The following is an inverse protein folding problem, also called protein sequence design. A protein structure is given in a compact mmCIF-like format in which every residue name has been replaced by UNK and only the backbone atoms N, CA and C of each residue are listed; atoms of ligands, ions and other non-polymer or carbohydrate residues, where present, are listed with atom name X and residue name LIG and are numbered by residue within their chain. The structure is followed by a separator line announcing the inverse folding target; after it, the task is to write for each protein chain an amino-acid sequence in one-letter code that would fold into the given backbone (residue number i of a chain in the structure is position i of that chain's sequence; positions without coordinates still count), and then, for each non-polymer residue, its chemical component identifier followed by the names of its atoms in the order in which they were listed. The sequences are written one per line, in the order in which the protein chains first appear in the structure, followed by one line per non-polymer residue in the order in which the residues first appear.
data_IF_032331620915
#
_entry.id   IF_032331620915
#
_cell.length_a   1.000
_cell.length_b   1.000
_cell.length_c   1.000
_cell.angle_alpha   90.00
_cell.angle_beta   90.00
_cell.angle_gamma   90.00
#
_symmetry.space_group_name_H-M   'P 1'
#
loop_
_entity.id
_entity.type
_entity.pdbx_description
1 polymer ?
#
# COMPACT_ATOMS: atom_id res chain seq x y z
N UNK A 1 33.96 5.56 25.75
CA UNK A 1 35.70 5.34 25.60
C UNK A 1 35.84 4.33 24.43
N UNK A 2 34.99 3.80 23.70
CA UNK A 2 34.87 2.30 23.26
C UNK A 2 35.29 2.69 21.80
N UNK A 3 34.28 4.01 21.49
CA UNK A 3 34.31 4.25 19.72
C UNK A 3 36.09 4.51 19.06
N UNK A 4 36.43 5.84 19.83
CA UNK A 4 37.89 6.21 19.18
C UNK A 4 38.95 5.19 18.92
N UNK A 5 38.52 4.03 19.97
CA UNK A 5 39.57 3.07 20.03
C UNK A 5 39.18 2.20 18.42
N UNK A 6 37.71 1.71 17.96
CA UNK A 6 37.50 1.30 17.26
C UNK A 6 37.87 1.84 16.05
N UNK A 7 37.62 3.00 16.00
CA UNK A 7 37.84 3.90 14.61
C UNK A 7 39.54 3.71 14.13
N UNK A 8 40.32 4.05 15.25
CA UNK A 8 41.82 3.34 14.82
C UNK A 8 42.12 1.50 14.64
N UNK A 9 40.64 0.79 14.84
CA UNK A 9 41.07 -0.32 14.38
C UNK A 9 40.57 -0.73 12.65
N UNK A 10 39.48 0.35 12.47
CA UNK A 10 39.04 0.21 11.02
C UNK A 10 40.43 0.67 9.78
N UNK A 11 41.02 1.06 10.45
CA UNK A 11 42.25 1.56 9.53
C UNK A 11 43.45 1.31 9.40
N UNK A 12 43.47 -0.21 10.32
CA UNK A 12 44.73 -0.63 10.23
C UNK A 12 44.76 -1.94 8.94
N UNK A 13 45.72 -1.72 7.61
CA UNK A 13 46.05 -2.56 6.90
C UNK A 13 46.25 -3.79 7.17
N UNK A 14 46.54 -4.11 8.03
CA UNK A 14 46.87 -6.03 8.23
C UNK A 14 45.74 -6.51 8.30
N UNK A 15 44.90 -5.66 9.29
CA UNK A 15 43.13 -6.49 9.65
C UNK A 15 42.21 -6.07 8.40
N UNK A 16 42.82 -5.40 8.02
CA UNK A 16 41.67 -5.26 6.68
C UNK A 16 41.94 -6.65 5.61
N UNK A 17 43.01 -6.79 5.49
CA UNK A 17 43.68 -7.78 4.68
C UNK A 17 43.22 -9.11 5.02
N UNK A 18 43.05 -9.78 5.90
CA UNK A 18 42.93 -10.67 6.90
C UNK A 18 40.97 -10.90 7.09
N UNK A 19 40.24 -9.82 6.83
CA UNK A 19 39.09 -9.60 6.62
C UNK A 19 38.15 -10.06 4.73
N UNK A 20 39.46 -9.35 4.16
CA UNK A 20 39.34 -9.54 2.60
C UNK A 20 39.70 -11.01 2.50
N UNK A 21 40.63 -11.86 3.27
CA UNK A 21 40.88 -13.18 2.82
C UNK A 21 39.88 -14.18 3.67
N UNK A 22 39.33 -13.73 4.97
CA UNK A 22 38.18 -14.54 5.25
C UNK A 22 36.88 -14.32 4.38
N UNK A 23 36.81 -13.08 4.06
CA UNK A 23 35.40 -13.18 2.94
C UNK A 23 35.68 -13.65 1.82
N UNK A 24 36.79 -13.89 1.58
CA UNK A 24 36.85 -14.98 -0.03
C UNK A 24 36.96 -16.15 0.73
N UNK A 25 37.21 -16.56 1.64
CA UNK A 25 37.25 -18.22 2.61
C UNK A 25 35.42 -18.15 2.81
N UNK A 26 34.46 -17.40 2.58
CA UNK A 26 33.05 -17.12 2.77
C UNK A 26 32.78 -17.73 4.47
N UNK A 27 33.99 -16.88 5.46
CA UNK A 27 33.82 -17.69 6.55
C UNK A 27 32.28 -16.89 7.41
N UNK A 28 31.85 -17.20 8.12
CA UNK A 28 30.59 -16.47 9.08
C UNK A 28 31.28 -15.37 10.29
N UNK A 29 30.48 -14.31 10.57
CA UNK A 29 30.85 -13.44 10.92
C UNK A 29 31.98 -13.52 12.53
N UNK A 30 31.09 -14.48 13.35
CA UNK A 30 31.65 -14.45 14.50
C UNK A 30 33.30 -15.90 14.20
N UNK A 31 33.30 -16.48 13.46
CA UNK A 31 34.86 -17.03 12.96
C UNK A 31 35.50 -16.13 12.31
N UNK A 32 35.10 -14.94 11.35
CA UNK A 32 35.97 -13.51 11.62
C UNK A 32 36.56 -13.17 12.47
N UNK A 33 35.83 -12.93 13.39
CA UNK A 33 35.92 -12.25 14.69
C UNK A 33 36.50 -13.44 15.45
N UNK A 34 36.64 -14.39 16.03
CA UNK A 34 37.64 -15.18 16.18
C UNK A 34 38.89 -15.20 15.59
N UNK A 35 39.45 -14.90 14.33
CA UNK A 35 40.35 -15.16 13.74
C UNK A 35 40.92 -13.88 13.68
N UNK A 36 39.83 -12.88 13.74
CA UNK A 36 40.94 -11.22 14.03
C UNK A 36 41.61 -11.06 15.63
N UNK A 37 40.29 -11.33 16.35
CA UNK A 37 41.00 -11.81 17.43
C UNK A 37 42.85 -12.42 17.36
N UNK A 38 42.95 -13.62 17.39
CA UNK A 38 44.38 -14.32 17.48
C UNK A 38 44.75 -13.76 16.87
N UNK A 39 45.19 -12.93 15.65
CA UNK A 39 46.18 -12.83 14.29
C UNK A 39 46.59 -11.21 14.92
N UNK A 40 45.80 -10.40 15.23
CA UNK A 40 46.01 -8.66 15.10
C UNK A 40 46.02 -8.37 16.76
N UNK A 41 45.26 -9.46 17.57
CA UNK A 41 45.09 -9.44 18.95
C UNK A 41 43.67 -8.52 19.45
N UNK A 42 42.91 -8.04 18.61
CA UNK A 42 41.76 -7.05 18.91
C UNK A 42 40.25 -7.51 18.44
N UNK A 43 39.26 -7.65 19.38
CA UNK A 43 38.31 -8.02 19.04
C UNK A 43 37.34 -7.02 18.43
N UNK A 44 37.10 -7.18 17.29
CA UNK A 44 36.47 -6.38 16.56
C UNK A 44 34.66 -6.95 16.70
N UNK A 45 33.87 -5.45 16.79
CA UNK A 45 32.79 -6.12 16.87
C UNK A 45 31.94 -6.55 15.77
N UNK A 46 30.49 -7.54 16.42
CA UNK A 46 30.03 -8.04 15.04
C UNK A 46 29.45 -7.00 13.75
N UNK A 47 29.30 -6.15 14.32
CA UNK A 47 28.82 -4.89 13.71
C UNK A 47 29.55 -4.18 12.96
N UNK A 48 30.73 -3.87 13.23
CA UNK A 48 32.12 -3.44 12.62
C UNK A 48 32.85 -4.77 11.36
N UNK A 49 32.81 -5.95 11.69
CA UNK A 49 32.82 -6.81 10.77
C UNK A 49 31.77 -6.51 9.44
N UNK A 50 30.24 -6.27 9.59
CA UNK A 50 29.33 -6.73 9.09
C UNK A 50 29.31 -5.22 8.22
N UNK A 51 29.44 -4.42 8.61
CA UNK A 51 29.49 -2.56 7.94
C UNK A 51 31.05 -3.26 6.82
N UNK A 52 31.91 -2.96 7.41
CA UNK A 52 33.04 -3.61 6.06
C UNK A 52 33.30 -4.64 5.60
N UNK A 53 32.24 -5.42 5.85
CA UNK A 53 31.89 -6.53 4.27
C UNK A 53 31.25 -6.10 3.45
N UNK A 54 30.00 -5.52 3.93
CA UNK A 54 29.24 -4.40 2.81
C UNK A 54 30.15 -3.49 1.94
N UNK A 55 30.66 -2.69 2.68
CA UNK A 55 31.82 -1.98 2.15
C UNK A 55 32.55 -2.70 0.81
N UNK A 56 33.03 -4.33 1.02
CA UNK A 56 33.80 -4.94 0.23
C UNK A 56 32.57 -5.42 -0.71
N UNK A 57 31.40 -5.21 -0.84
CA UNK A 57 30.45 -6.03 -1.81
C UNK A 57 29.89 -7.08 -1.49
N UNK A 58 30.05 -7.49 -0.38
CA UNK A 58 29.67 -9.00 0.20
C UNK A 58 28.30 -8.76 0.83
N UNK A 59 26.92 -9.21 0.29
CA UNK A 59 25.98 -9.51 0.95
C UNK A 59 26.02 -10.07 1.91
N UNK A 60 25.10 -10.87 3.27
CA UNK A 60 24.80 -11.54 3.44
C UNK A 60 24.21 -12.92 2.78
N UNK A 61 25.22 -14.12 2.12
CA UNK A 61 24.00 -15.43 2.00
C UNK A 61 22.70 -15.44 3.19
N UNK A 62 21.69 -15.34 2.58
CA UNK A 62 20.94 -15.50 3.62
C UNK A 62 21.04 -16.71 5.24
N UNK A 63 21.16 -16.43 6.22
CA UNK A 63 21.20 -17.21 7.03
C UNK A 63 20.82 -16.97 8.52
N UNK A 64 19.41 -17.06 8.59
CA UNK A 64 18.76 -16.44 9.83
C UNK A 64 18.25 -15.01 9.86
N UNK A 65 17.03 -14.04 9.75
CA UNK A 65 17.25 -12.73 10.35
C UNK A 65 17.63 -12.55 11.64
N UNK A 66 18.03 -12.16 11.71
CA UNK A 66 18.48 -11.38 12.98
C UNK A 66 17.74 -10.46 13.63
N UNK A 67 16.91 -10.18 14.33
CA UNK A 67 15.81 -9.05 14.72
C UNK A 67 15.99 -7.65 14.61
N UNK A 68 16.63 -7.01 13.57
CA UNK A 68 17.30 -5.97 13.64
C UNK A 68 17.21 -4.94 12.09
N UNK A 69 16.64 -5.98 10.99
CA UNK A 69 16.24 -5.73 9.79
C UNK A 69 14.45 -5.59 9.35
N UNK A 70 13.69 -4.95 10.78
CA UNK A 70 11.96 -4.76 10.32
C UNK A 70 12.36 -3.63 9.20
N UNK A 71 12.17 -3.88 7.85
CA UNK A 71 11.75 -2.93 6.97
C UNK A 71 10.73 -2.21 7.84
N UNK A 72 10.86 -1.40 8.12
CA UNK A 72 9.59 -0.78 8.81
C UNK A 72 8.28 0.21 7.96
N UNK A 73 8.62 -1.15 6.76
CA UNK A 73 6.91 -0.68 6.00
C UNK A 73 6.04 -2.09 6.19
N UNK A 74 4.69 -1.43 6.19
CA UNK A 74 3.46 -1.83 6.20
C UNK A 74 3.67 -2.62 4.88
N UNK A 75 4.50 -3.44 4.48
CA UNK A 75 4.40 -4.23 3.15
C UNK A 75 3.89 -5.45 3.21
N UNK A 76 2.50 -6.02 3.25
CA UNK A 76 1.79 -7.17 3.31
C UNK A 76 2.56 -7.59 1.95
N UNK A 77 3.26 -9.08 1.94
CA UNK A 77 3.42 -9.77 0.66
C UNK A 77 2.32 -10.45 0.08
N UNK A 78 2.82 -10.42 -1.33
CA UNK A 78 1.54 -11.40 -1.59
C UNK A 78 1.82 -12.98 -1.41
N UNK A 79 0.40 -13.48 -1.51
CA UNK A 79 -0.14 -14.72 -0.60
C UNK A 79 0.81 -15.56 -1.47
N UNK A 80 1.17 -17.19 -1.87
CA UNK A 80 1.66 -17.90 -2.45
C UNK A 80 0.96 -18.21 -3.22
N UNK A 81 1.18 -18.69 -4.84
CA UNK A 81 0.18 -18.86 -5.24
C UNK A 81 -0.05 -20.63 -5.30
N UNK A 82 -1.50 -20.67 -4.95
CA UNK A 82 -2.32 -22.18 -5.31
C UNK A 82 -2.90 -22.24 -4.11
N UNK A 83 -2.56 -21.18 -2.73
CA UNK A 83 -3.56 -21.55 -1.91
C UNK A 83 -5.09 -21.20 -1.91
N UNK A 84 -6.04 -22.11 -0.97
CA UNK A 84 -7.55 -22.02 -1.18
C UNK A 84 -7.49 -20.29 -0.13
N UNK A 85 -8.72 -19.98 -0.42
CA UNK A 85 -9.78 -18.64 0.21
C UNK A 85 -9.58 -18.59 1.28
N UNK A 86 -9.92 -19.72 1.81
CA UNK A 86 -9.73 -19.89 3.65
C UNK A 86 -8.15 -19.96 3.90
N UNK A 87 -7.01 -20.32 3.35
CA UNK A 87 -5.91 -20.55 3.61
C UNK A 87 -4.79 -19.12 3.58
N UNK A 88 -5.63 -18.64 2.37
CA UNK A 88 -5.37 -17.36 2.45
C UNK A 88 -5.52 -16.48 3.33
N UNK A 89 -7.12 -16.47 3.14
CA UNK A 89 -7.46 -15.49 4.88
C UNK A 89 -6.53 -15.52 5.84
N UNK A 90 -6.51 -17.46 6.36
CA UNK A 90 -5.88 -17.20 7.23
C UNK A 90 -4.08 -16.84 7.08
N UNK A 91 -3.48 -16.89 5.70
CA UNK A 91 -1.93 -16.41 5.98
C UNK A 91 -2.49 -14.65 6.14
N UNK A 92 -2.96 -14.04 5.53
CA UNK A 92 -3.59 -12.50 5.63
C UNK A 92 -3.40 -12.16 7.24
N UNK A 93 -4.48 -12.71 7.63
CA UNK A 93 -4.21 -12.31 9.42
C UNK A 93 -2.89 -12.89 9.79
N UNK A 94 -2.16 -14.03 9.38
CA UNK A 94 -1.01 -14.48 10.30
C UNK A 94 -0.08 -13.23 10.06
N UNK A 95 0.30 -12.37 8.84
CA UNK A 95 1.29 -11.21 8.24
C UNK A 95 0.51 -9.82 8.94
N UNK A 96 -0.90 -9.82 9.21
CA UNK A 96 -1.31 -8.70 9.69
C UNK A 96 -0.76 -8.85 11.30
N UNK A 97 -0.99 -9.64 12.10
CA UNK A 97 -0.18 -10.10 13.58
C UNK A 97 1.06 -10.01 13.57
N UNK A 98 2.18 -9.70 12.66
CA UNK A 98 3.48 -9.46 12.86
C UNK A 98 3.48 -7.64 12.23
N UNK A 99 2.62 -7.54 11.73
CA UNK A 99 2.72 -5.98 11.61
C UNK A 99 2.87 -4.50 13.02
N UNK A 100 3.03 -3.33 13.04
CA UNK A 100 2.76 -2.62 14.02
C UNK A 100 1.17 -2.21 14.34
N UNK A 101 0.68 -1.97 13.22
CA UNK A 101 -0.27 -1.78 13.44
C UNK A 101 -1.47 -2.73 13.95
N UNK A 102 -1.16 -3.96 14.61
CA UNK A 102 -1.91 -4.88 14.82
C UNK A 102 -1.66 -4.66 16.37
N UNK A 103 -0.36 -4.11 17.12
CA UNK A 103 0.16 -3.66 18.13
C UNK A 103 -1.12 -2.18 18.83
N UNK A 104 -1.23 -1.35 18.09
CA UNK A 104 -2.17 -0.09 17.68
C UNK A 104 -3.59 -0.63 17.83
N UNK A 105 -4.01 -1.30 17.32
CA UNK A 105 -5.49 -1.98 17.37
C UNK A 105 -5.55 -2.76 18.69
N UNK A 106 -4.67 -3.30 19.33
CA UNK A 106 -4.58 -4.16 20.66
C UNK A 106 -4.25 -3.20 21.85
N UNK A 107 -4.14 -2.02 21.35
CA UNK A 107 -4.54 -0.64 22.73
C UNK A 107 -5.70 0.34 22.57
N UNK A 108 -6.40 -0.08 20.75
CA UNK A 108 -7.58 0.82 20.49
C UNK A 108 -8.90 0.34 21.16
N UNK A 109 -8.98 -1.31 20.69
CA UNK A 109 -9.84 -2.32 21.09
C UNK A 109 -9.98 -3.00 22.56
N UNK A 110 -11.06 -3.42 22.57
CA UNK A 110 -11.16 -4.57 23.45
C UNK A 110 -11.02 -5.87 22.81
N UNK A 111 -10.49 -7.41 23.20
CA UNK A 111 -10.20 -8.34 23.18
C UNK A 111 -11.29 -8.89 21.91
N UNK A 112 -12.48 -8.68 22.14
CA UNK A 112 -13.45 -9.41 20.94
C UNK A 112 -13.51 -8.71 20.03
N UNK A 113 -13.34 -7.61 19.61
CA UNK A 113 -13.34 -6.17 18.62
C UNK A 113 -11.91 -6.59 17.85
N UNK A 114 -11.15 -7.05 18.29
CA UNK A 114 -9.59 -6.89 18.21
C UNK A 114 -9.75 -8.69 17.25
N UNK A 115 -10.68 -9.70 17.59
CA UNK A 115 -11.12 -10.53 16.76
C UNK A 115 -11.78 -10.92 15.72
N UNK A 116 -12.45 -9.89 16.25
CA UNK A 116 -14.05 -9.72 14.68
C UNK A 116 -12.78 -8.88 13.49
N UNK A 117 -12.09 -7.69 14.69
CA UNK A 117 -11.00 -7.16 13.28
C UNK A 117 -10.44 -8.08 12.60
N UNK A 118 -9.72 -9.12 13.00
CA UNK A 118 -8.83 -9.65 12.14
C UNK A 118 -9.39 -11.01 11.30
N UNK A 119 -10.42 -11.45 11.84
CA UNK A 119 -11.77 -11.86 10.75
C UNK A 119 -11.76 -11.39 9.61
N UNK A 120 -12.36 -10.14 9.93
CA UNK A 120 -13.16 -9.66 8.46
C UNK A 120 -11.77 -9.13 7.97
N UNK A 121 -10.83 -8.23 8.17
CA UNK A 121 -9.32 -8.22 7.47
C UNK A 121 -8.60 -9.53 6.37
N UNK A 122 -8.89 -10.71 6.81
CA UNK A 122 -8.92 -11.93 6.35
C UNK A 122 -9.56 -12.21 5.31
N UNK A 123 -11.09 -11.85 5.34
CA UNK A 123 -11.92 -12.33 4.46
C UNK A 123 -11.72 -11.09 3.40
N UNK A 124 -11.42 -9.39 3.82
CA UNK A 124 -11.78 -8.27 2.96
C UNK A 124 -10.86 -8.60 2.22
N UNK A 125 -9.06 -8.99 2.63
CA UNK A 125 -7.87 -9.09 2.11
C UNK A 125 -8.17 -9.70 1.28
N UNK A 126 -8.51 -11.58 1.22
CA UNK A 126 -8.79 -12.19 0.06
C UNK A 126 -9.64 -11.80 -0.95
N UNK A 127 -10.47 -10.31 -1.16
CA UNK A 127 -10.81 -10.05 -2.41
C UNK A 127 -9.89 -9.53 -3.37
N UNK A 128 -8.75 -9.07 -3.15
CA UNK A 128 -7.66 -8.25 -3.77
C UNK A 128 -6.81 -8.82 -4.35
N UNK A 129 -6.34 -9.12 -5.41
CA UNK A 129 -5.35 -10.00 -6.06
C UNK A 129 -3.75 -9.45 -5.74
N UNK A 130 -3.51 -8.06 -5.60
CA UNK A 130 -2.67 -7.61 -5.30
C UNK A 130 -3.29 -6.19 -4.14
N UNK A 131 -2.46 -6.28 -3.09
CA UNK A 131 -2.88 -5.23 -1.72
C UNK A 131 -1.86 -4.27 -2.01
N UNK A 132 -2.41 -3.12 -2.74
CA UNK A 132 -0.83 -1.65 -2.66
C UNK A 132 -1.16 -1.06 -1.23
N UNK A 133 -0.12 -0.72 -0.22
CA UNK A 133 -0.21 0.41 0.50
C UNK A 133 -1.36 1.05 0.73
N UNK A 134 -1.69 2.18 -0.11
CA UNK A 134 -2.81 2.20 0.44
C UNK A 134 -3.65 1.81 0.21
N UNK A 135 -4.21 0.83 -0.38
CA UNK A 135 -5.61 -0.19 -0.19
C UNK A 135 -5.71 -0.55 1.08
N UNK A 136 -4.39 -1.58 1.74
CA UNK A 136 -3.96 -1.84 2.96
C UNK A 136 -4.51 -0.96 4.16
N UNK A 137 -4.21 0.82 3.76
CA UNK A 137 -4.96 1.65 5.25
C UNK A 137 -6.24 2.32 5.01
N UNK A 138 -6.39 2.41 3.61
CA UNK A 138 -7.79 2.20 3.62
C UNK A 138 -8.90 1.05 4.14
N UNK A 139 -8.62 -0.17 3.80
CA UNK A 139 -8.75 -1.59 4.63
C UNK A 139 -9.16 -1.27 6.33
N UNK A 140 -8.00 -0.60 6.46
CA UNK A 140 -7.58 -0.76 8.02
C UNK A 140 -8.97 0.51 8.95
N UNK A 141 -8.39 1.71 7.74
CA UNK A 141 -9.97 2.26 8.23
C UNK A 141 -11.00 2.46 7.78
N UNK A 142 -11.31 1.22 6.78
CA UNK A 142 -13.02 0.55 6.97
C UNK A 142 -13.04 0.21 8.13
N UNK A 143 -12.61 -1.19 8.04
CA UNK A 143 -12.60 -1.67 9.82
C UNK A 143 -12.46 -0.77 10.99
N UNK A 144 -11.95 0.29 11.29
CA UNK A 144 -12.00 0.48 12.84
C UNK A 144 -13.01 1.39 12.63
N UNK A 145 -13.74 2.00 11.15
CA UNK A 145 -15.30 2.51 11.22
C UNK A 145 -16.62 1.52 11.56
N UNK A 146 -16.27 0.38 10.95
CA UNK A 146 -17.08 -0.54 11.43
C UNK A 146 -17.18 -0.77 13.07
N UNK A 147 -16.33 -0.81 13.77
CA UNK A 147 -16.24 -1.12 14.84
C UNK A 147 -16.88 -0.23 15.62
N UNK A 148 -16.16 1.27 15.12
CA UNK A 148 -17.09 2.61 16.16
C UNK A 148 -18.49 2.22 15.70
N UNK A 149 -19.01 2.33 14.57
CA UNK A 149 -20.41 2.30 14.19
C UNK A 149 -21.04 1.19 15.51
N UNK A 150 -20.71 0.39 15.39
CA UNK A 150 -21.15 -0.94 16.18
C UNK A 150 -21.31 -0.71 18.01
N UNK A 151 -20.27 0.15 18.00
CA UNK A 151 -20.01 0.92 19.23
C UNK A 151 -21.28 1.82 19.52
N UNK A 152 -21.49 2.58 18.47
CA UNK A 152 -22.65 3.57 18.84
C UNK A 152 -23.91 2.70 18.56
N UNK A 153 -24.01 1.69 18.28
CA UNK A 153 -25.58 1.06 18.18
C UNK A 153 -25.88 0.39 19.59
N UNK A 154 -24.38 -0.11 20.04
CA UNK A 154 -24.51 -0.59 21.84
C UNK A 154 -25.53 0.60 22.46
N UNK A 155 -24.10 2.28 22.59
CA UNK A 155 -24.56 2.82 23.32
C UNK A 155 -26.26 3.20 23.06
N UNK A 156 -26.14 3.42 21.93
CA UNK A 156 -27.47 3.42 21.47
C UNK A 156 -28.82 2.63 22.16
N UNK A 157 -29.20 1.66 21.94
CA UNK A 157 -29.37 0.20 22.90
C UNK A 157 -29.37 0.89 24.06
N UNK A 158 -28.54 1.56 24.79
CA UNK A 158 -28.81 1.08 25.79
C UNK A 158 -29.46 2.64 26.56
N UNK A 159 -29.03 3.66 25.51
CA UNK A 159 -29.82 4.45 26.47
C UNK A 159 -31.15 4.32 25.75
N UNK A 160 -31.62 4.34 24.37
CA UNK A 160 -33.06 3.59 24.75
C UNK A 160 -34.08 3.07 25.78
N UNK A 161 -32.64 1.48 26.20
CA UNK A 161 -33.33 1.27 27.30
C UNK A 161 -33.47 1.85 28.53
N UNK A 162 -32.27 2.88 29.01
CA UNK A 162 -32.81 4.00 30.03
C UNK A 162 -33.95 4.47 29.81
N UNK A 163 -34.60 5.03 29.13
CA UNK A 163 -35.20 5.94 28.35
C UNK A 163 -36.74 5.40 28.59
N UNK A 164 -36.60 4.21 27.70
CA UNK A 164 -37.56 3.58 28.20
C UNK A 164 -38.15 2.82 29.85
N UNK A 165 -36.82 2.39 30.59
CA UNK A 165 -37.20 2.32 31.93
C UNK A 165 -37.61 4.05 32.69
N UNK A 166 -37.27 4.84 32.52
CA UNK A 166 -37.72 6.05 32.89
C UNK A 166 -39.07 6.92 32.45
N UNK A 167 -39.11 6.48 31.29
CA UNK A 167 -40.95 6.39 30.95
C UNK A 167 -41.75 5.69 31.24
N UNK A 168 -41.30 4.21 31.34
CA UNK A 168 -42.26 3.13 32.69
C UNK A 168 -42.58 3.99 34.16
N UNK A 169 -41.71 4.74 34.84
CA UNK A 169 -41.29 5.02 35.98
C UNK A 169 -42.34 6.36 35.97
N UNK A 170 -42.75 7.36 35.13
CA UNK A 170 -43.81 8.04 34.88
C UNK A 170 -44.99 7.24 34.65
N UNK A 171 -45.26 6.65 33.85
CA UNK A 171 -46.67 5.56 34.01
C UNK A 171 -47.06 5.23 34.90
N UNK A 172 -46.20 4.49 35.84
CA UNK A 172 -46.59 4.09 37.39
C UNK A 172 -47.37 5.06 38.26
N UNK A 173 -46.00 6.31 37.70
CA UNK A 173 -45.92 7.02 38.86
C UNK A 173 -46.90 8.59 38.34
N UNK A 174 -48.24 8.36 38.03
CA UNK A 174 -48.76 9.25 37.41
C UNK A 174 -49.02 10.58 38.43
N UNK A 175 -49.18 11.91 37.47
CA UNK A 175 -48.68 13.02 38.44
C UNK A 175 -50.67 13.23 39.18
N UNK A 176 -50.41 13.32 40.67
CA UNK A 176 -51.46 13.51 41.60
C UNK A 176 -51.73 15.26 42.03
N UNK A 177 -52.38 15.17 42.44
CA UNK A 177 -53.13 17.15 42.22
C UNK A 177 -52.61 17.25 43.47
N UNK A 178 -52.90 16.18 44.60
CA UNK A 178 -52.51 16.82 46.11
C UNK A 178 -50.47 16.35 46.25
N UNK A 179 -49.75 16.23 45.46
CA UNK A 179 -48.35 16.14 45.37
C UNK A 179 -47.87 17.00 46.59
N UNK A 180 -47.10 16.06 47.22
CA UNK A 180 -45.84 17.06 48.26
C UNK A 180 -45.06 18.03 47.15
N UNK A 181 -44.55 18.58 47.95
CA UNK A 181 -43.56 19.56 47.10
C UNK A 181 -42.58 18.80 46.47
N UNK A 182 -41.82 18.12 47.79
CA UNK A 182 -40.51 17.13 47.47
C UNK A 182 -40.69 15.98 46.43
N UNK A 183 -42.06 15.67 46.22
CA UNK A 183 -42.19 14.30 45.27
C UNK A 183 -42.51 15.24 44.06
N UNK A 184 -42.44 16.63 43.75
CA UNK A 184 -42.92 17.66 42.62
C UNK A 184 -41.26 17.57 42.40
N UNK A 185 -40.38 18.21 42.97
CA UNK A 185 -39.03 18.26 42.79
C UNK A 185 -38.35 16.97 42.11
N UNK A 186 -38.94 15.61 42.76
CA UNK A 186 -38.15 14.68 42.22
C UNK A 186 -38.89 14.20 41.38
N UNK A 187 -40.03 14.66 40.62
CA UNK A 187 -40.62 14.60 39.72
C UNK A 187 -39.62 15.16 38.24
N UNK A 188 -39.45 16.42 38.33
CA UNK A 188 -39.22 17.51 37.82
C UNK A 188 -37.54 17.24 37.56
N UNK A 189 -36.63 16.37 38.58
CA UNK A 189 -35.46 15.92 38.11
C UNK A 189 -35.38 14.45 36.95
N UNK A 190 -36.25 13.65 37.59
CA UNK A 190 -36.75 12.78 36.73
C UNK A 190 -36.83 13.23 35.34
N UNK A 191 -37.72 14.43 34.91
CA UNK A 191 -38.09 14.92 33.76
C UNK A 191 -36.49 15.53 32.89
N UNK A 192 -35.80 16.04 33.73
CA UNK A 192 -34.68 16.56 33.13
C UNK A 192 -33.96 15.42 32.73
N UNK A 193 -33.56 14.30 33.75
CA UNK A 193 -33.01 13.58 33.23
C UNK A 193 -32.87 12.33 32.01
N UNK A 194 -34.70 12.52 31.79
CA UNK A 194 -34.93 12.18 30.42
C UNK A 194 -35.14 12.55 29.43
N UNK A 195 -35.19 14.45 29.30
CA UNK A 195 -34.81 15.50 28.48
C UNK A 195 -33.13 15.11 28.12
N UNK A 196 -32.20 15.42 29.33
CA UNK A 196 -30.78 14.64 28.77
C UNK A 196 -30.26 13.93 27.89
N UNK A 197 -30.85 12.62 28.47
CA UNK A 197 -30.65 11.70 27.46
C UNK A 197 -31.49 11.39 26.31
N UNK A 198 -32.59 12.03 26.01
CA UNK A 198 -33.02 11.91 24.43
C UNK A 198 -32.04 13.00 23.79
N UNK A 199 -31.38 14.17 24.03
CA UNK A 199 -30.82 14.78 23.70
C UNK A 199 -29.58 13.95 23.69
N UNK A 200 -28.95 13.57 24.11
CA UNK A 200 -27.81 12.93 24.13
C UNK A 200 -28.29 11.37 23.09
N UNK A 201 -29.33 10.90 23.23
CA UNK A 201 -29.15 10.01 22.27
C UNK A 201 -29.57 10.32 20.81
N UNK A 202 -29.88 11.34 20.58
CA UNK A 202 -29.99 12.56 19.36
C UNK A 202 -28.57 12.65 18.93
N UNK A 203 -27.91 12.78 19.77
CA UNK A 203 -26.05 13.01 19.23
C UNK A 203 -25.55 11.63 19.13
N UNK A 204 -26.08 10.43 19.82
CA UNK A 204 -25.43 9.22 19.00
C UNK A 204 -26.11 9.22 18.23
N UNK A 205 -27.12 9.24 17.31
CA UNK A 205 -27.87 9.09 16.27
C UNK A 205 -26.93 10.17 15.17
N UNK A 206 -26.70 11.21 15.55
CA UNK A 206 -25.88 12.17 14.45
C UNK A 206 -24.43 11.55 14.14
N UNK A 207 -23.57 11.24 15.46
CA UNK A 207 -22.87 10.36 15.02
C UNK A 207 -22.43 9.39 14.41
N UNK A 208 -23.55 8.80 14.45
CA UNK A 208 -23.63 6.57 13.94
C UNK A 208 -24.00 7.74 12.44
N UNK A 209 -24.61 8.81 11.97
CA UNK A 209 -24.92 8.42 10.46
C UNK A 209 -23.79 9.56 9.98
N UNK A 210 -22.57 10.03 10.86
CA UNK A 210 -21.58 10.74 10.28
C UNK A 210 -20.61 9.49 10.05
N UNK A 211 -20.84 8.64 11.24
CA UNK A 211 -20.00 7.18 10.89
C UNK A 211 -19.98 7.03 9.58
N UNK A 212 -21.00 6.15 9.54
CA UNK A 212 -21.60 5.22 8.27
C UNK A 212 -21.51 6.29 6.91
N UNK A 213 -21.65 7.26 6.61
CA UNK A 213 -21.22 8.09 5.68
C UNK A 213 -19.98 7.68 5.08
N UNK A 214 -19.02 7.81 6.45
CA UNK A 214 -17.56 8.08 5.65
C UNK A 214 -17.13 6.53 5.64
N UNK A 215 -17.65 5.91 6.39
CA UNK A 215 -17.74 4.12 6.04
C UNK A 215 -17.68 4.44 4.43
N UNK A 216 -19.10 4.57 4.05
CA UNK A 216 -19.64 4.31 2.65
C UNK A 216 -18.66 5.24 1.70
N UNK A 217 -18.38 6.30 1.43
CA UNK A 217 -17.19 6.62 1.27
C UNK A 217 -15.92 5.97 1.37
N UNK A 218 -15.50 5.49 1.95
CA UNK A 218 -14.24 4.66 2.11
C UNK A 218 -14.47 3.63 1.54
N UNK A 219 -15.46 2.75 1.08
CA UNK A 219 -15.72 1.66 0.78
C UNK A 219 -15.88 1.32 -0.90
N UNK A 220 -16.78 3.00 -1.42
CA UNK A 220 -16.94 3.27 -2.76
C UNK A 220 -15.25 3.98 -3.49
N UNK A 221 -14.77 4.26 -2.37
CA UNK A 221 -13.46 4.76 -2.99
C UNK A 221 -12.64 3.75 -3.42
N UNK A 222 -12.60 2.37 -2.18
CA UNK A 222 -11.99 1.15 -2.32
C UNK A 222 -12.33 0.81 -3.98
N UNK A 223 -13.91 0.20 -3.85
CA UNK A 223 -14.56 0.06 -4.80
C UNK A 223 -13.68 0.26 -6.47
N UNK A 224 -14.04 1.71 -6.35
CA UNK A 224 -13.71 3.02 -7.55
C UNK A 224 -11.95 2.48 -7.98
N UNK A 225 -10.83 2.54 -7.14
CA UNK A 225 -9.69 2.45 -6.94
C UNK A 225 -9.65 0.93 -7.76
N UNK A 226 -10.57 -0.09 -7.24
CA UNK A 226 -10.14 -2.00 -7.36
C UNK A 226 -10.86 -1.66 -9.45
N UNK A 227 -11.54 -0.40 -9.55
CA UNK A 227 -12.33 -0.65 -10.95
C UNK A 227 -11.38 0.00 -11.70
N UNK A 228 -10.41 0.95 -11.30
CA UNK A 228 -10.23 1.86 -12.11
C UNK A 228 -8.21 0.77 -12.08
N UNK A 229 -8.45 0.19 -11.48
CA UNK A 229 -7.03 -0.78 -11.31
C UNK A 229 -7.98 -1.88 -12.93
N UNK A 230 -9.00 -3.02 -12.44
CA UNK A 230 -9.13 -3.65 -13.42
C UNK A 230 -9.52 -3.06 -14.27
N UNK A 231 -9.95 -2.17 -15.17
CA UNK A 231 -10.00 -1.34 -16.54
C UNK A 231 -8.74 -0.39 -16.61
N UNK A 232 -7.30 -0.70 -16.25
CA UNK A 232 -5.77 -0.78 -16.42
C UNK A 232 -5.36 -1.94 -16.84
N UNK A 233 -5.36 -2.85 -16.01
CA UNK A 233 -5.42 -4.19 -16.46
C UNK A 233 -6.47 -4.59 -17.89
N UNK A 234 -7.24 -4.34 -17.59
CA UNK A 234 -8.40 -4.70 -19.24
C UNK A 234 -7.64 -3.66 -20.30
N UNK A 235 -7.59 -2.39 -19.61
CA UNK A 235 -7.24 -1.03 -20.88
C UNK A 235 -5.74 -1.07 -21.48
N UNK A 236 -5.15 -2.09 -20.68
CA UNK A 236 -3.90 -1.99 -21.37
C UNK A 236 -3.78 -3.05 -22.73
N UNK A 237 -4.44 -2.05 -23.62
CA UNK A 237 -4.19 -2.63 -25.42
C UNK A 237 -5.55 -2.89 -25.47
N UNK A 238 -6.19 -2.10 -26.15
CA UNK A 238 -7.34 -2.83 -27.30
C UNK A 238 -6.63 -4.16 -28.02
N UNK A 239 -6.93 -5.33 -27.26
CA UNK A 239 -6.29 -6.85 -28.11
C UNK A 239 -6.48 -6.25 -29.36
N UNK A 240 -5.20 -7.12 -30.02
CA UNK A 240 -5.17 -6.53 -31.59
C UNK A 240 -6.37 -7.19 -31.92
N UNK A 241 -7.24 -8.25 -31.03
CA UNK A 241 -8.70 -9.02 -31.62
C UNK A 241 -9.39 -7.87 -31.47
N UNK A 242 -9.81 -7.13 -30.49
CA UNK A 242 -10.69 -6.14 -30.64
C UNK A 242 -10.28 -5.04 -31.09
N UNK A 243 -9.68 -4.49 -31.72
CA UNK A 243 -8.96 -3.80 -33.11
C UNK A 243 -9.62 -4.15 -34.09
N UNK A 244 -9.28 -5.45 -34.46
CA UNK A 244 -9.66 -6.12 -35.71
C UNK A 244 -11.56 -6.42 -35.98
N UNK A 245 -11.97 -6.54 -34.15
CA UNK A 245 -13.13 -6.25 -34.23
C UNK A 245 -14.09 -5.21 -34.71
N UNK A 246 -13.60 -4.30 -34.13
CA UNK A 246 -13.93 -2.82 -34.29
C UNK A 246 -13.64 -2.49 -35.77
N UNK A 247 -12.42 -3.13 -36.19
CA UNK A 247 -12.38 -2.29 -37.86
C UNK A 247 -13.41 -3.36 -38.57
N UNK A 248 -13.38 -4.75 -38.06
CA UNK A 248 -14.57 -5.31 -38.81
C UNK A 248 -15.96 -5.28 -39.07
N UNK A 249 -16.75 -4.17 -37.54
CA UNK A 249 -17.53 -4.39 -37.45
C UNK A 249 -18.23 -2.90 -37.39
N UNK A 250 -17.24 -1.80 -37.69
CA UNK A 250 -17.34 -0.43 -38.06
C UNK A 250 -16.59 0.58 -39.22
N UNK A 251 -17.90 0.77 -40.20
CA UNK A 251 -16.89 0.89 -41.62
C UNK A 251 -16.75 2.84 -41.31
N UNK A 252 -17.14 3.34 -40.42
CA UNK A 252 -16.62 4.79 -39.94
C UNK A 252 -15.40 4.37 -39.37
N UNK A 253 -14.91 3.60 -38.80
CA UNK A 253 -13.70 3.17 -38.03
C UNK A 253 -12.57 2.82 -39.25
N UNK A 254 -13.14 2.34 -40.03
CA UNK A 254 -12.40 1.58 -41.14
C UNK A 254 -11.64 3.12 -41.85
N UNK A 255 -12.71 3.82 -41.94
CA UNK A 255 -12.64 4.90 -43.47
C UNK A 255 -11.50 6.10 -42.23
N UNK A 256 -11.62 6.30 -41.00
CA UNK A 256 -10.70 6.93 -39.98
C UNK A 256 -9.66 6.36 -40.81
N UNK A 257 -8.94 5.14 -39.84
CA UNK A 257 -8.02 4.34 -40.06
C UNK A 257 -7.47 4.35 -41.72
N UNK A 258 -7.96 4.12 -42.18
CA UNK A 258 -7.98 4.38 -43.84
C UNK A 258 -7.11 5.71 -44.62
N UNK A 259 -7.77 6.70 -43.60
CA UNK A 259 -7.19 8.27 -43.84
C UNK A 259 -6.35 8.49 -42.80
N UNK A 260 -5.45 7.76 -41.69
CA UNK A 260 -4.97 7.56 -40.77
C UNK A 260 -3.53 7.38 -41.38
N UNK A 261 -3.56 6.19 -42.50
CA UNK A 261 -2.55 5.36 -42.95
C UNK A 261 -2.34 5.79 -44.26
N UNK A 262 -2.85 6.54 -45.29
CA UNK A 262 -2.89 7.09 -46.41
C UNK A 262 -2.09 8.44 -45.57
N UNK A 263 -2.48 9.44 -45.01
CA UNK A 263 -2.13 10.47 -44.59
C UNK A 263 -0.46 9.90 -44.10
N UNK A 264 -0.24 9.01 -42.94
CA UNK A 264 1.20 8.46 -42.39
C UNK A 264 1.61 8.04 -43.74
N UNK A 265 1.52 7.30 -44.67
CA UNK A 265 2.14 7.27 -45.83
C UNK A 265 2.24 8.57 -46.70
N UNK A 266 1.63 9.56 -46.92
CA UNK A 266 2.29 10.47 -46.98
C UNK A 266 3.31 11.19 -47.21
N UNK A 267 2.83 11.68 -45.66
CA UNK A 267 3.94 12.37 -44.49
C UNK A 267 5.21 11.41 -44.89
N UNK A 268 5.31 10.08 -44.72
CA UNK A 268 6.47 8.92 -44.94
C UNK A 268 6.99 9.57 -46.52
N UNK A 269 6.40 9.89 -47.13
CA UNK A 269 7.28 9.92 -48.59
C UNK A 269 7.40 11.38 -48.93
N UNK A 270 6.99 12.57 -48.34
CA UNK A 270 7.61 13.82 -48.45
C UNK A 270 9.20 13.46 -47.24
N UNK A 271 9.29 12.89 -46.05
CA UNK A 271 9.99 13.03 -45.09
C UNK A 271 11.14 12.33 -46.62
N UNK A 272 10.66 10.95 -47.05
CA UNK A 272 11.84 10.35 -47.82
C UNK A 272 12.68 11.11 -49.22
N UNK A 273 11.52 12.00 -49.34
CA UNK A 273 12.12 12.98 -50.27
C UNK A 273 12.78 14.15 -49.23
N UNK A 274 12.73 14.69 -48.85
CA UNK A 274 13.46 15.70 -47.31
C UNK A 274 14.90 14.95 -47.27
N UNK A 275 14.74 13.39 -47.17
CA UNK A 275 16.19 13.10 -46.81
C UNK A 275 16.63 12.12 -47.89
N UNK A 276 16.19 12.60 -49.25
CA UNK A 276 17.49 12.20 -50.27
C UNK A 276 17.52 13.51 -50.74
N UNK A 277 17.25 14.81 -50.16
CA UNK A 277 18.17 15.84 -50.42
C UNK A 277 19.17 15.62 -50.15
N UNK A 278 20.60 16.60 -51.07
CA UNK A 278 21.73 16.48 -50.61
C UNK A 278 21.78 17.46 -49.15
N UNK A 279 22.67 17.05 -47.83
CA UNK A 279 22.66 17.63 -47.00
C UNK A 279 24.09 17.99 -47.01
N UNK A 280 24.63 19.19 -46.02
CA UNK A 280 26.06 19.33 -45.80
C UNK A 280 26.24 18.78 -44.27
N UNK A 281 27.22 17.80 -44.20
CA UNK A 281 27.24 17.08 -42.53
C UNK A 281 28.75 18.04 -42.28
N UNK A 282 28.95 17.81 -40.96
CA UNK A 282 29.91 19.17 -40.32
C UNK A 282 31.12 18.25 -40.63
N UNK A 283 31.37 17.58 -41.44
CA UNK A 283 32.80 17.37 -41.66
C UNK A 283 32.97 17.81 -43.40
N UNK A 284 32.06 18.20 -44.03
CA UNK A 284 32.16 19.18 -44.98
C UNK A 284 31.50 17.83 -46.53
N UNK A 285 31.32 16.78 -46.06
CA UNK A 285 30.60 15.67 -46.92
C UNK A 285 28.99 16.51 -47.63
N UNK A 286 29.37 16.43 -48.57
CA UNK A 286 27.91 16.25 -49.03
C UNK A 286 27.10 15.20 -49.68
N UNK A 287 26.14 14.64 -48.35
CA UNK A 287 25.39 12.96 -49.11
C UNK A 287 24.24 13.55 -48.56
N UNK A 288 23.50 12.39 -49.01
CA UNK A 288 21.65 12.39 -48.67
C UNK A 288 21.97 11.48 -47.39
N UNK A 289 20.62 11.84 -46.38
CA UNK A 289 20.67 11.34 -45.09
C UNK A 289 19.66 9.90 -45.51
N UNK A 290 19.09 9.53 -46.15
CA UNK A 290 19.14 8.09 -46.81
C UNK A 290 19.68 7.45 -47.74
N UNK A 291 20.77 6.83 -47.58
CA UNK A 291 20.98 5.45 -48.89
C UNK A 291 19.72 4.41 -49.51
N UNK A 292 19.23 4.31 -50.50
CA UNK A 292 18.36 3.58 -50.68
C UNK A 292 18.98 3.15 -52.29
N UNK A 293 18.41 2.39 -52.95
CA UNK A 293 18.36 2.18 -54.28
C UNK A 293 18.14 2.75 -55.51
N UNK A 294 17.21 4.00 -54.98
CA UNK A 294 16.90 5.04 -55.89
C UNK A 294 18.01 6.50 -55.70
N UNK A 295 19.18 6.28 -54.61
CA UNK A 295 19.84 7.67 -54.33
C UNK A 295 20.73 7.51 -55.60
N UNK A 296 20.45 8.60 -56.23
CA UNK A 296 21.53 8.56 -57.67
C UNK A 296 22.55 9.87 -57.11
N UNK A 297 23.98 9.08 -56.53
CA UNK A 297 24.89 9.55 -56.50
C UNK A 297 24.90 10.07 -57.98
N UNK A 298 25.08 11.48 -58.36
CA UNK A 298 25.21 12.20 -60.03
C UNK A 298 26.22 11.88 -60.25
N UNK A 299 26.37 11.38 -61.68
CA UNK A 299 27.36 10.58 -62.53
C UNK A 299 28.90 11.98 -62.64
N UNK A 300 29.73 10.94 -61.97
CA UNK A 300 30.84 11.62 -61.88
C UNK A 300 31.44 12.55 -63.14
N UNK A 301 30.95 13.28 -62.81
CA UNK A 301 31.71 14.86 -64.13
C UNK A 301 33.10 14.51 -64.11
N UNK A 302 33.68 13.54 -64.91
CA UNK A 302 35.23 14.10 -65.18
C UNK A 302 35.55 14.92 -66.03
N UNK A 303 35.95 16.33 -65.22
CA UNK A 303 36.64 17.22 -66.26
C UNK A 303 38.03 17.59 -65.36
#
# INVERSE_FOLDING_TARGET
MSDTKNQKLSSNPKALKILADCVRQGLTDKKIQQRLAQECGYKWTLDTIGRRRRAMGVTKKSGEPTNTDVLDGPVLTTPPPGLSETEKAYWFRDQFKKTHLYKTIQRQFETEEVDMYIEDFGLLCCQFEDIVISEFMQIDDFLKHRILVDRQLILGRSLQREIADLQMWFVSNPKQEDEDKDTTKFRILQQRQLDDKHRYLKGVNDRYDALVKERQKIYSSLAATRKDRLDELKGGKESFIELVGKLQHSQDERDKQGRFAELTKLAADDIKEEFRQPVEFPDGSVEPIIMDADTDFGEDTDE
#
